data_IF_904826974781
#
_entry.id   IF_904826974781
#
_cell.length_a   1.000
_cell.length_b   1.000
_cell.length_c   1.000
_cell.angle_alpha   90.00
_cell.angle_beta   90.00
_cell.angle_gamma   90.00
#
_symmetry.space_group_name_H-M   'P 1'
#
loop_
_entity.id
_entity.type
_entity.pdbx_description
1 polymer ?
#
# COMPACT_ATOMS: atom_id res chain seq x y z
N UNK A 1 -21.51 -33.71 69.18
CA UNK A 1 -20.17 -33.50 68.52
C UNK A 1 -20.43 -33.44 67.08
N UNK A 2 -20.31 -31.96 66.31
CA UNK A 2 -20.11 -32.12 64.87
C UNK A 2 -20.47 -32.38 63.84
N UNK A 3 -22.14 -31.87 63.55
CA UNK A 3 -22.20 -30.98 62.06
C UNK A 3 -24.04 -30.20 61.79
N UNK A 4 -23.85 -28.98 62.38
CA UNK A 4 -24.24 -28.40 60.94
C UNK A 4 -25.63 -28.38 60.60
N UNK A 5 -26.28 -27.38 60.99
CA UNK A 5 -27.18 -26.94 59.56
C UNK A 5 -27.84 -25.33 59.51
N UNK A 6 -27.52 -24.41 59.01
CA UNK A 6 -27.50 -23.26 58.89
C UNK A 6 -29.33 -23.29 58.34
N UNK A 7 -29.94 -22.56 58.49
CA UNK A 7 -31.21 -22.64 57.90
C UNK A 7 -31.34 -20.90 57.70
N UNK A 8 -31.79 -20.81 56.43
CA UNK A 8 -31.68 -19.34 56.00
C UNK A 8 -33.16 -18.72 56.04
N UNK A 9 -33.54 -17.32 56.19
CA UNK A 9 -35.05 -16.90 56.24
C UNK A 9 -35.37 -16.91 54.92
N UNK A 10 -36.58 -17.53 54.18
CA UNK A 10 -36.71 -17.26 53.02
C UNK A 10 -37.90 -15.74 52.78
N UNK A 11 -37.34 -14.59 52.40
CA UNK A 11 -37.92 -13.08 51.97
C UNK A 11 -37.74 -13.76 50.43
N UNK A 12 -39.25 -13.32 50.05
CA UNK A 12 -39.93 -13.93 48.70
C UNK A 12 -40.15 -12.09 48.43
N UNK A 13 -39.17 -11.41 47.43
CA UNK A 13 -39.57 -10.29 46.56
C UNK A 13 -39.83 -11.08 45.19
N UNK A 14 -41.24 -10.14 45.09
CA UNK A 14 -42.06 -10.55 43.85
C UNK A 14 -41.49 -9.46 42.29
N UNK A 15 -40.59 -9.27 41.59
CA UNK A 15 -40.31 -8.34 40.25
C UNK A 15 -41.52 -9.07 39.06
N UNK A 16 -42.13 -7.99 39.19
CA UNK A 16 -43.50 -7.88 37.90
C UNK A 16 -42.28 -7.39 36.62
N UNK A 17 -42.32 -7.83 35.30
CA UNK A 17 -41.81 -7.88 34.35
C UNK A 17 -41.92 -6.56 33.87
N UNK A 18 -41.23 -5.76 33.07
CA UNK A 18 -41.14 -4.44 31.91
C UNK A 18 -39.89 -4.70 31.04
N UNK A 19 -40.46 -5.13 29.59
CA UNK A 19 -40.29 -4.41 28.46
C UNK A 19 -38.45 -4.19 28.04
N UNK A 20 -38.04 -6.03 27.61
CA UNK A 20 -37.05 -5.73 26.90
C UNK A 20 -36.68 -4.78 25.63
N UNK A 21 -36.01 -3.93 26.20
CA UNK A 21 -35.91 -2.86 24.98
C UNK A 21 -33.66 -2.95 24.34
N UNK A 22 -33.63 -4.06 23.77
CA UNK A 22 -32.29 -3.94 23.59
C UNK A 22 -31.76 -3.00 22.42
N UNK A 23 -31.02 -2.15 23.10
CA UNK A 23 -30.39 -1.08 22.75
C UNK A 23 -29.34 -1.49 21.87
N UNK A 24 -29.91 -1.45 20.70
CA UNK A 24 -28.19 -1.71 19.93
C UNK A 24 -27.25 -0.73 20.10
N UNK A 25 -26.31 -0.76 20.67
CA UNK A 25 -24.91 -0.07 20.42
C UNK A 25 -24.27 -0.28 19.04
N UNK A 26 -25.01 1.12 18.39
CA UNK A 26 -24.59 1.01 16.91
C UNK A 26 -22.91 1.48 17.68
N UNK A 27 -22.08 0.83 16.85
CA UNK A 27 -20.71 1.47 16.67
C UNK A 27 -20.68 2.63 15.77
N UNK A 28 -20.59 3.48 16.45
CA UNK A 28 -20.31 4.78 15.57
C UNK A 28 -18.81 4.89 15.20
N UNK A 29 -18.55 3.90 13.97
CA UNK A 29 -17.37 4.13 13.16
C UNK A 29 -16.93 5.49 12.89
N UNK A 30 -16.06 6.22 13.38
CA UNK A 30 -15.79 7.56 13.46
C UNK A 30 -15.15 7.66 12.06
N UNK A 31 -16.17 8.40 11.33
CA UNK A 31 -16.15 8.60 9.91
C UNK A 31 -14.28 9.18 10.03
N UNK A 32 -13.70 8.59 8.98
CA UNK A 32 -12.48 9.55 8.55
C UNK A 32 -12.94 10.74 7.90
N UNK A 33 -12.12 11.69 7.74
CA UNK A 33 -11.41 13.01 7.08
C UNK A 33 -12.53 12.95 5.79
N UNK A 34 -12.61 11.56 4.61
CA UNK A 34 -13.53 11.37 3.91
C UNK A 34 -14.38 10.69 3.77
N UNK A 35 -15.41 11.33 3.08
CA UNK A 35 -16.85 10.94 3.09
C UNK A 35 -17.02 10.22 1.59
N UNK A 36 -16.43 9.82 0.82
CA UNK A 36 -16.67 9.64 -0.82
C UNK A 36 -17.52 10.97 -1.60
N UNK A 37 -17.25 11.90 -1.19
CA UNK A 37 -17.58 12.94 -1.73
C UNK A 37 -16.77 13.54 -3.07
N UNK A 38 -17.44 14.11 -4.14
CA UNK A 38 -16.87 14.29 -5.11
C UNK A 38 -15.72 15.27 -5.44
N UNK A 39 -14.38 14.76 -5.77
CA UNK A 39 -13.36 15.94 -5.18
C UNK A 39 -13.08 16.29 -4.26
N UNK A 40 -13.08 15.31 -3.29
CA UNK A 40 -12.95 15.12 -1.79
C UNK A 40 -11.28 14.62 -1.90
N UNK A 41 -10.75 14.31 -2.89
CA UNK A 41 -9.61 13.71 -2.85
C UNK A 41 -8.46 14.79 -3.76
N UNK A 42 -7.29 15.25 -2.81
CA UNK A 42 -6.54 15.85 -4.35
C UNK A 42 -5.09 15.28 -3.95
N UNK A 43 -4.93 15.43 -5.34
CA UNK A 43 -3.56 14.47 -5.81
C UNK A 43 -2.24 15.51 -5.15
N UNK A 44 -1.28 15.36 -5.47
CA UNK A 44 0.18 15.79 -5.02
C UNK A 44 1.09 14.49 -5.62
N UNK A 45 1.50 14.81 -6.57
CA UNK A 45 2.37 13.73 -7.21
C UNK A 45 3.68 14.13 -6.86
N UNK A 46 4.72 13.38 -5.87
CA UNK A 46 5.64 13.91 -5.62
C UNK A 46 7.12 13.29 -6.40
N UNK A 47 8.07 13.80 -7.45
CA UNK A 47 9.07 12.78 -7.99
C UNK A 47 8.25 12.01 -8.81
N UNK A 48 7.87 11.90 -9.79
CA UNK A 48 7.59 10.62 -10.26
C UNK A 48 8.99 10.32 -11.19
N UNK A 49 8.84 8.52 -11.24
CA UNK A 49 9.66 8.55 -11.97
C UNK A 49 9.74 6.67 -12.20
N UNK A 50 8.64 6.37 -11.74
CA UNK A 50 8.31 5.11 -12.50
C UNK A 50 6.20 4.90 -13.56
N UNK A 51 6.13 4.25 -13.89
CA UNK A 51 4.81 4.58 -14.60
C UNK A 51 3.53 4.48 -13.48
N UNK A 52 3.92 3.30 -12.91
CA UNK A 52 2.99 3.56 -11.56
C UNK A 52 2.45 4.84 -10.72
N UNK A 53 2.83 5.88 -11.11
CA UNK A 53 2.41 7.35 -10.53
C UNK A 53 1.45 7.93 -11.80
N UNK A 54 1.82 7.53 -12.75
CA UNK A 54 0.58 7.54 -13.83
C UNK A 54 -0.61 7.10 -14.04
N UNK A 55 -0.55 5.92 -13.65
CA UNK A 55 -1.26 4.54 -13.74
C UNK A 55 -2.66 4.83 -12.69
N UNK A 56 -1.91 5.72 -11.42
CA UNK A 56 -3.07 6.41 -10.59
C UNK A 56 -4.32 7.05 -11.05
N UNK A 57 -3.66 7.45 -12.40
CA UNK A 57 -4.76 8.60 -12.73
C UNK A 57 -5.22 7.89 -14.60
N UNK A 58 -5.07 6.42 -14.18
CA UNK A 58 -5.17 6.02 -15.76
C UNK A 58 -7.11 6.22 -16.16
N UNK A 59 -7.71 6.53 -14.97
CA UNK A 59 -9.32 6.81 -15.25
C UNK A 59 -9.69 7.76 -14.11
N UNK A 60 -10.43 8.25 -14.85
CA UNK A 60 -11.55 9.66 -13.84
C UNK A 60 -12.18 8.81 -12.42
N UNK A 61 -12.30 9.14 -11.47
CA UNK A 61 -12.96 8.82 -10.23
C UNK A 61 -13.63 9.90 -9.81
N UNK A 62 -14.86 10.08 -9.56
CA UNK A 62 -15.33 10.93 -8.89
C UNK A 62 -15.01 11.74 -7.73
N UNK A 63 -14.54 11.13 -6.46
CA UNK A 63 -14.33 11.20 -5.85
C UNK A 63 -12.86 12.25 -5.69
N UNK A 64 -11.79 12.17 -7.00
CA UNK A 64 -10.68 12.99 -6.99
C UNK A 64 -10.79 13.55 -7.73
N UNK A 65 -10.22 15.37 -7.56
CA UNK A 65 -10.41 16.24 -7.85
C UNK A 65 -9.25 16.20 -9.16
N UNK A 66 -10.02 16.50 -10.31
CA UNK A 66 -8.88 16.75 -11.87
C UNK A 66 -7.50 17.31 -11.65
N UNK A 67 -7.62 18.64 -10.57
CA UNK A 67 -6.67 19.08 -10.80
C UNK A 67 -5.62 18.60 -9.81
N UNK A 68 -4.41 18.29 -10.46
CA UNK A 68 -3.20 17.30 -10.01
C UNK A 68 -2.01 18.15 -9.64
N UNK A 69 -1.64 18.64 -8.87
CA UNK A 69 -0.24 19.39 -8.31
C UNK A 69 1.13 18.18 -8.36
N UNK A 70 1.90 18.20 -9.56
CA UNK A 70 3.14 17.87 -9.38
C UNK A 70 4.27 18.66 -9.13
N UNK A 71 5.27 17.95 -8.08
CA UNK A 71 6.47 18.39 -7.76
C UNK A 71 7.58 17.48 -8.22
N UNK A 72 8.47 18.14 -8.72
CA UNK A 72 9.67 16.95 -9.36
C UNK A 72 10.71 17.80 -9.61
N UNK A 73 12.31 17.21 -9.42
CA UNK A 73 13.16 17.93 -9.86
C UNK A 73 13.00 18.04 -11.83
N UNK A 74 13.93 19.14 -11.87
CA UNK A 74 13.50 19.27 -13.93
C UNK A 74 14.28 18.51 -14.31
N UNK A 75 13.79 17.43 -15.26
CA UNK A 75 14.49 15.78 -16.06
C UNK A 75 13.03 15.03 -16.29
N UNK A 76 14.03 14.00 -17.62
CA UNK A 76 13.04 13.04 -18.02
C UNK A 76 12.01 12.70 -17.79
N UNK A 77 11.96 12.03 -16.52
CA UNK A 77 11.19 11.31 -15.76
C UNK A 77 9.97 12.24 -15.50
N UNK A 78 9.85 13.46 -15.08
CA UNK A 78 8.65 14.41 -14.86
C UNK A 78 8.07 14.25 -16.37
N UNK A 79 8.66 14.33 -17.51
CA UNK A 79 8.42 14.65 -18.91
C UNK A 79 7.51 13.64 -18.74
N UNK A 80 8.17 12.04 -19.16
CA UNK A 80 7.94 10.82 -19.15
C UNK A 80 6.12 10.79 -18.19
N UNK A 81 6.18 11.44 -16.96
CA UNK A 81 4.58 11.25 -16.52
C UNK A 81 3.99 12.12 -17.33
N UNK A 82 4.34 13.45 -17.70
CA UNK A 82 2.98 14.43 -17.80
C UNK A 82 2.61 13.45 -19.78
N UNK A 83 3.84 12.72 -20.46
CA UNK A 83 2.98 12.83 -21.71
C UNK A 83 2.40 11.13 -21.44
N UNK A 84 2.55 10.80 -20.34
CA UNK A 84 1.55 9.32 -19.94
C UNK A 84 -0.02 10.18 -19.66
N UNK A 85 -0.39 11.28 -18.92
CA UNK A 85 -1.10 11.96 -18.46
C UNK A 85 -1.86 12.38 -19.72
N UNK A 86 -1.44 13.15 -20.72
CA UNK A 86 -1.56 13.55 -21.72
C UNK A 86 -1.97 12.50 -22.76
N UNK A 87 -1.50 11.45 -23.07
CA UNK A 87 -1.66 9.78 -23.61
C UNK A 87 -3.49 9.66 -23.03
N UNK A 88 -3.53 9.78 -21.57
CA UNK A 88 -4.81 9.25 -20.95
C UNK A 88 -5.94 10.70 -21.06
N UNK A 89 -5.62 11.43 -21.51
CA UNK A 89 -6.47 12.74 -21.75
C UNK A 89 -7.29 12.47 -23.19
N UNK A 90 -5.81 12.45 -23.83
CA UNK A 90 -6.26 12.26 -25.59
C UNK A 90 -6.37 11.11 -26.30
N UNK A 91 -6.50 9.77 -25.49
CA UNK A 91 -7.31 8.40 -25.78
C UNK A 91 -8.84 8.72 -26.46
N UNK A 92 -9.10 7.62 -27.26
CA UNK A 92 -10.17 7.87 -27.91
C UNK A 92 -11.10 7.53 -27.13
N UNK A 93 -10.99 6.03 -26.25
CA UNK A 93 -11.68 5.15 -25.42
C UNK A 93 -11.88 5.84 -24.11
N UNK A 94 -12.70 6.23 -23.41
CA UNK A 94 -13.01 7.04 -22.24
C UNK A 94 -11.97 7.97 -21.79
N UNK A 95 -11.74 9.29 -22.21
CA UNK A 95 -10.63 10.03 -22.21
C UNK A 95 -10.71 10.85 -20.79
N UNK A 96 -9.45 10.54 -20.16
CA UNK A 96 -9.49 11.35 -18.71
C UNK A 96 -9.30 12.68 -19.20
N UNK A 97 -9.63 13.54 -18.04
CA UNK A 97 -9.54 15.35 -18.26
C UNK A 97 -8.44 15.57 -17.24
N UNK A 98 -7.90 15.46 -16.93
CA UNK A 98 -6.55 15.65 -15.41
C UNK A 98 -6.08 17.36 -16.07
N UNK A 99 -6.10 17.91 -15.45
CA UNK A 99 -5.17 18.97 -15.37
C UNK A 99 -4.29 18.85 -13.98
N UNK A 100 -2.57 19.37 -14.59
CA UNK A 100 -1.34 19.01 -14.08
C UNK A 100 -1.12 20.22 -14.28
N UNK A 101 -0.61 20.84 -12.84
CA UNK A 101 -0.45 22.34 -12.23
C UNK A 101 1.05 21.23 -11.67
N UNK A 102 1.95 21.73 -12.45
CA UNK A 102 3.55 21.75 -12.25
C UNK A 102 4.49 22.44 -11.99
N UNK A 103 5.16 22.47 -10.92
CA UNK A 103 6.68 22.62 -10.60
C UNK A 103 7.67 21.84 -10.83
N UNK A 104 8.23 22.47 -11.29
CA UNK A 104 10.05 21.96 -11.34
C UNK A 104 10.94 22.84 -10.73
N UNK A 105 11.69 22.30 -10.00
CA UNK A 105 12.85 23.01 -9.23
C UNK A 105 13.47 21.91 -7.80
N UNK A 106 14.48 22.32 -7.39
CA UNK A 106 15.07 22.06 -6.82
C UNK A 106 15.10 21.21 -5.38
N UNK A 107 13.87 22.33 -4.36
CA UNK A 107 13.60 22.40 -3.18
C UNK A 107 11.90 21.93 -3.81
N UNK A 108 11.38 20.71 -4.97
CA UNK A 108 10.22 20.64 -5.27
C UNK A 108 9.34 19.46 -3.95
N UNK A 109 10.06 18.56 -2.55
CA UNK A 109 10.07 18.43 -1.28
C UNK A 109 9.55 19.42 -1.00
N UNK A 110 10.34 20.73 -0.57
CA UNK A 110 10.00 21.51 0.14
C UNK A 110 8.80 22.63 -0.31
N UNK A 111 8.94 22.74 -1.29
CA UNK A 111 7.98 23.33 -2.58
C UNK A 111 6.10 22.83 -1.80
N UNK A 112 6.02 21.54 -1.93
CA UNK A 112 5.19 20.50 -2.15
C UNK A 112 4.34 20.67 -0.42
N UNK A 113 5.64 20.85 0.58
CA UNK A 113 5.42 20.59 1.99
C UNK A 113 5.02 22.02 2.37
N UNK A 114 5.06 22.99 1.71
CA UNK A 114 4.79 24.19 1.68
C UNK A 114 3.60 25.01 1.45
N UNK A 115 3.16 24.07 0.26
CA UNK A 115 1.72 24.77 -0.49
C UNK A 115 0.42 24.09 -0.01
N UNK A 116 0.96 22.45 -0.17
CA UNK A 116 0.08 21.65 0.31
C UNK A 116 -1.18 22.18 -0.19
N UNK A 117 -1.45 21.79 -1.54
CA UNK A 117 -2.34 22.20 -2.10
C UNK A 117 -3.36 20.64 -2.41
N UNK A 118 -2.90 19.64 -1.54
CA UNK A 118 -3.85 18.43 -2.01
C UNK A 118 -3.62 17.76 -0.54
N UNK A 119 -4.53 16.88 -0.31
CA UNK A 119 -4.35 15.90 1.22
C UNK A 119 -4.13 14.26 0.41
N UNK A 120 -3.49 14.49 -0.51
CA UNK A 120 -2.95 12.87 -1.03
C UNK A 120 -1.41 12.98 -1.74
N UNK A 121 -0.44 12.40 -1.36
CA UNK A 121 0.96 12.50 -1.68
C UNK A 121 0.70 10.97 -2.28
N UNK A 122 1.00 10.91 -4.18
CA UNK A 122 1.24 9.81 -4.56
C UNK A 122 2.86 9.71 -4.71
N UNK A 123 3.69 8.40 -4.89
CA UNK A 123 5.07 8.43 -4.62
C UNK A 123 5.37 7.35 -5.30
N UNK A 124 6.21 7.48 -6.40
CA UNK A 124 6.58 6.39 -7.57
C UNK A 124 7.55 6.58 -8.02
N UNK A 125 8.98 6.27 -7.67
CA UNK A 125 9.94 6.80 -8.67
C UNK A 125 11.16 5.87 -8.06
N UNK A 126 12.43 7.01 -7.78
CA UNK A 126 13.78 6.43 -7.42
C UNK A 126 13.13 6.00 -5.65
N UNK A 127 13.56 4.96 -5.29
CA UNK A 127 13.18 4.45 -4.24
C UNK A 127 14.32 4.26 -3.13
N UNK A 128 15.25 5.19 -3.18
CA UNK A 128 16.10 5.39 -2.41
C UNK A 128 15.82 6.38 -1.87
N UNK A 129 14.93 7.67 -2.37
CA UNK A 129 14.73 8.53 -1.49
C UNK A 129 13.17 8.67 -1.01
N UNK A 130 12.29 7.57 -1.23
CA UNK A 130 10.57 7.47 -0.92
C UNK A 130 10.48 7.29 0.58
N UNK A 131 11.52 6.34 1.28
CA UNK A 131 10.95 6.36 2.67
C UNK A 131 11.39 7.80 2.82
N UNK A 132 11.92 8.43 2.73
CA UNK A 132 12.08 9.74 3.36
C UNK A 132 10.70 10.90 3.07
N UNK A 133 10.60 10.65 1.92
CA UNK A 133 9.21 11.45 1.33
C UNK A 133 8.13 10.90 2.08
N UNK A 134 8.26 9.82 2.25
CA UNK A 134 6.87 9.42 3.21
C UNK A 134 6.81 10.11 4.50
N UNK A 135 7.87 9.86 5.12
CA UNK A 135 7.87 10.23 6.76
C UNK A 135 7.60 11.81 6.26
N UNK A 136 8.70 12.87 5.83
CA UNK A 136 7.79 14.40 5.80
C UNK A 136 6.38 14.36 4.84
N UNK A 137 6.11 13.67 4.62
CA UNK A 137 4.41 13.53 3.69
C UNK A 137 3.41 13.81 5.05
N UNK A 138 3.94 12.54 6.05
CA UNK A 138 3.42 11.86 6.87
C UNK A 138 3.49 12.72 8.68
N UNK A 139 4.45 13.57 8.07
CA UNK A 139 4.95 14.59 9.26
C UNK A 139 3.78 16.02 8.96
N UNK A 140 3.93 16.06 7.56
CA UNK A 140 3.02 17.25 7.37
C UNK A 140 1.21 16.97 7.37
N UNK A 141 0.99 15.67 8.19
CA UNK A 141 -0.64 15.40 7.75
C UNK A 141 -1.11 14.91 6.55
N UNK A 142 -0.41 15.04 5.92
CA UNK A 142 -0.83 14.45 4.26
C UNK A 142 -1.07 12.38 4.26
N UNK A 143 -2.10 12.41 3.67
CA UNK A 143 -2.12 10.62 3.25
C UNK A 143 -1.33 10.32 2.08
N UNK A 144 -0.88 9.69 1.96
CA UNK A 144 0.32 8.71 1.30
C UNK A 144 0.28 7.81 0.61
N UNK A 145 -0.10 7.36 -0.67
CA UNK A 145 -0.35 5.90 -1.51
C UNK A 145 1.00 5.97 -2.70
N UNK A 146 1.91 5.04 -1.96
CA UNK A 146 3.06 4.80 -1.98
C UNK A 146 3.15 3.46 -3.38
N UNK A 147 4.03 3.93 -4.19
CA UNK A 147 4.44 2.40 -5.01
C UNK A 147 5.85 1.32 -4.14
N UNK A 148 5.96 1.02 -4.03
CA UNK A 148 6.59 -0.19 -4.17
C UNK A 148 8.00 -0.40 -3.96
N UNK A 149 8.78 -1.08 -3.51
CA UNK A 149 9.28 -1.15 -2.14
C UNK A 149 9.15 0.02 -1.34
N UNK A 150 8.48 0.43 -0.51
CA UNK A 150 8.76 1.58 0.60
C UNK A 150 9.68 2.09 1.44
N UNK A 151 10.43 1.04 1.10
CA UNK A 151 12.07 0.97 1.88
C UNK A 151 12.87 -0.07 1.46
N UNK A 152 14.24 0.01 0.99
CA UNK A 152 15.05 -0.79 0.28
C UNK A 152 16.17 -0.93 0.84
N UNK A 153 16.41 -0.22 2.35
CA UNK A 153 17.65 -0.90 2.93
C UNK A 153 17.28 -1.40 4.44
N UNK A 154 18.00 -1.77 5.28
CA UNK A 154 17.49 -2.42 6.85
C UNK A 154 17.62 -1.00 7.70
N UNK A 155 18.69 -0.08 7.24
CA UNK A 155 18.94 0.80 8.48
C UNK A 155 18.13 1.51 7.83
N UNK A 156 17.59 1.65 6.83
CA UNK A 156 16.01 2.84 6.96
C UNK A 156 14.87 2.14 7.52
N UNK A 157 15.11 1.20 7.69
CA UNK A 157 13.49 0.38 8.25
C UNK A 157 12.85 1.15 9.53
N UNK A 158 13.64 1.73 10.16
CA UNK A 158 13.16 2.12 11.31
C UNK A 158 12.38 3.12 10.92
N UNK A 159 12.99 4.22 10.25
CA UNK A 159 12.58 5.41 9.35
C UNK A 159 11.06 5.47 9.10
N UNK A 160 11.16 4.42 8.62
CA UNK A 160 9.45 3.46 7.97
C UNK A 160 8.44 3.33 8.95
N UNK A 161 9.13 2.76 9.48
CA UNK A 161 8.35 2.18 11.10
C UNK A 161 8.03 3.72 11.56
N UNK A 162 8.51 4.63 12.08
CA UNK A 162 8.64 5.69 12.41
C UNK A 162 7.28 6.28 11.95
N UNK A 163 7.24 6.18 10.34
CA UNK A 163 6.09 6.67 9.35
C UNK A 163 5.08 6.17 9.80
N UNK A 164 4.70 5.13 9.61
CA UNK A 164 3.51 4.08 10.28
C UNK A 164 3.09 4.98 11.33
N UNK A 165 3.61 5.39 12.50
CA UNK A 165 3.10 5.72 13.98
C UNK A 165 3.10 7.04 13.50
N UNK A 166 3.52 7.75 13.21
CA UNK A 166 3.03 9.26 12.75
C UNK A 166 1.66 9.52 12.09
N UNK A 167 1.49 8.36 11.10
CA UNK A 167 0.56 8.33 10.22
C UNK A 167 -0.64 8.10 11.42
N UNK A 168 -0.36 7.40 11.95
CA UNK A 168 -1.49 7.01 13.16
C UNK A 168 -1.66 8.01 13.99
N UNK A 169 -0.48 8.27 14.53
CA UNK A 169 -1.05 9.50 15.27
C UNK A 169 -1.84 10.99 14.52
N UNK A 170 -1.54 10.97 13.70
CA UNK A 170 -2.11 12.33 12.68
C UNK A 170 -3.01 12.12 11.88
N UNK A 171 -3.89 10.48 12.24
CA UNK A 171 -5.00 10.01 11.48
C UNK A 171 -4.82 9.74 10.43
N UNK A 172 -4.11 9.93 9.67
CA UNK A 172 -3.74 10.20 8.01
C UNK A 172 -3.09 8.73 7.60
N UNK A 173 -3.58 8.19 6.20
CA UNK A 173 -3.29 7.03 5.78
C UNK A 173 -1.61 6.31 5.22
N UNK A 174 -1.22 5.51 5.58
CA UNK A 174 -0.10 5.57 4.60
C UNK A 174 0.00 4.00 3.86
N UNK A 175 -0.12 3.82 3.05
CA UNK A 175 -0.81 2.65 1.84
C UNK A 175 0.53 2.84 0.67
N UNK A 176 0.48 1.20 0.46
CA UNK A 176 1.33 1.04 -0.69
C UNK A 176 0.56 0.26 -1.87
N UNK A 177 1.32 0.12 -2.98
CA UNK A 177 0.03 -0.24 -4.02
C UNK A 177 0.66 -2.22 -4.65
N UNK A 178 -0.12 -2.59 -3.73
CA UNK A 178 -0.31 -4.11 -4.25
C UNK A 178 -0.76 -4.84 -5.15
N UNK A 179 -0.89 -4.49 -6.42
CA UNK A 179 -1.54 -4.47 -7.58
C UNK A 179 -1.80 -6.64 -7.40
N UNK A 180 -1.43 -7.15 -7.55
CA UNK A 180 -1.22 -8.54 -7.83
C UNK A 180 -2.21 -9.35 -6.68
N UNK A 181 -2.58 -8.57 -5.76
CA UNK A 181 -3.93 -9.36 -4.93
C UNK A 181 -5.15 -8.76 -5.90
N UNK A 182 -5.22 -8.49 -6.86
CA UNK A 182 -6.40 -8.04 -7.97
C UNK A 182 -6.16 -9.03 -9.00
N UNK A 183 -5.22 -9.93 -9.27
CA UNK A 183 -5.35 -10.88 -10.09
C UNK A 183 -6.48 -12.12 -9.87
N UNK A 184 -6.84 -12.12 -11.10
CA UNK A 184 -7.94 -13.26 -10.91
C UNK A 184 -7.29 -14.17 -10.21
N UNK A 185 -6.65 -15.31 -10.59
CA UNK A 185 -6.02 -16.62 -10.09
C UNK A 185 -5.26 -16.25 -8.71
N UNK A 186 -4.77 -15.21 -8.29
CA UNK A 186 -4.20 -15.06 -7.17
C UNK A 186 -5.46 -14.90 -6.04
N UNK A 187 -6.73 -14.14 -6.46
CA UNK A 187 -8.20 -14.07 -5.53
C UNK A 187 -8.69 -15.52 -5.63
N UNK A 188 -8.70 -16.56 -6.84
CA UNK A 188 -9.18 -17.66 -6.72
C UNK A 188 -8.48 -18.60 -5.71
N UNK A 189 -7.03 -18.31 -5.88
CA UNK A 189 -6.42 -19.17 -5.06
C UNK A 189 -6.38 -19.04 -3.28
N UNK A 190 -6.60 -17.45 -2.94
CA UNK A 190 -7.00 -16.86 -1.93
C UNK A 190 -8.35 -17.72 -1.07
N UNK A 191 -9.47 -17.34 -2.01
CA UNK A 191 -10.69 -18.46 -1.58
C UNK A 191 -10.63 -19.31 -1.66
N UNK A 192 -9.95 -20.32 -2.65
CA UNK A 192 -9.93 -21.99 -2.32
C UNK A 192 -8.88 -22.08 -1.42
N UNK A 193 -7.81 -21.48 -0.69
CA UNK A 193 -7.44 -21.45 0.63
C UNK A 193 -7.81 -21.78 1.94
N UNK A 194 -9.41 -21.10 2.00
CA UNK A 194 -10.33 -20.92 2.71
C UNK A 194 -11.66 -22.13 3.23
N UNK A 195 -11.13 -23.13 1.96
CA UNK A 195 -12.43 -24.41 2.30
C UNK A 195 -11.83 -25.50 2.51
N UNK A 196 -11.63 -25.96 3.85
CA UNK A 196 -10.99 -27.20 4.27
C UNK A 196 -11.31 -27.93 3.34
N UNK A 197 -12.70 -27.99 2.79
CA UNK A 197 -12.95 -29.61 1.75
C UNK A 197 -11.85 -29.63 1.06
N UNK A 198 -11.52 -28.71 0.26
CA UNK A 198 -11.03 -28.46 -1.07
C UNK A 198 -9.59 -28.56 -0.92
N UNK A 199 -9.02 -27.73 0.35
CA UNK A 199 -7.48 -27.43 0.23
C UNK A 199 -7.02 -28.15 1.63
N UNK A 200 -7.58 -28.71 2.12
CA UNK A 200 -7.44 -29.10 3.44
C UNK A 200 -6.79 -27.88 4.62
N UNK A 201 -5.36 -28.47 5.09
CA UNK A 201 -4.80 -27.43 5.97
C UNK A 201 -3.59 -26.59 6.08
N UNK A 202 -3.25 -25.50 5.63
CA UNK A 202 -1.91 -25.29 5.17
C UNK A 202 -0.88 -26.19 6.24
N UNK A 203 0.24 -26.83 5.36
CA UNK A 203 1.24 -27.54 5.79
C UNK A 203 2.60 -26.98 6.20
N UNK A 204 3.05 -27.28 7.35
CA UNK A 204 4.56 -26.73 7.72
C UNK A 204 5.15 -26.79 6.43
N UNK A 205 5.61 -27.97 6.08
CA UNK A 205 6.43 -27.40 4.93
C UNK A 205 8.00 -28.06 5.37
N UNK A 206 9.10 -28.03 5.20
CA UNK A 206 10.13 -27.89 5.31
C UNK A 206 11.35 -27.23 4.74
N UNK A 207 12.65 -27.14 4.48
CA UNK A 207 13.61 -25.89 4.04
C UNK A 207 13.61 -26.66 2.41
N UNK A 208 13.77 -28.08 2.37
CA UNK A 208 13.44 -28.91 1.55
C UNK A 208 12.75 -28.87 0.77
N UNK A 209 11.51 -29.08 1.48
CA UNK A 209 9.91 -29.04 0.72
C UNK A 209 9.47 -28.33 1.24
N UNK A 210 9.44 -27.03 0.68
CA UNK A 210 8.67 -25.96 1.33
C UNK A 210 6.89 -25.78 1.10
N UNK A 211 6.19 -25.64 1.69
CA UNK A 211 4.75 -25.40 2.07
C UNK A 211 4.10 -24.57 1.05
N UNK A 212 5.34 -23.15 0.98
CA UNK A 212 4.58 -22.38 -0.46
C UNK A 212 5.68 -21.97 -1.20
N UNK A 213 5.46 -22.06 -2.49
CA UNK A 213 6.58 -21.36 -3.60
C UNK A 213 6.11 -20.69 -4.19
N UNK A 214 6.56 -19.48 -4.29
CA UNK A 214 6.48 -18.48 -5.61
C UNK A 214 7.81 -18.43 -6.20
N UNK A 215 7.68 -18.35 -7.37
CA UNK A 215 8.81 -17.75 -8.37
C UNK A 215 8.38 -17.01 -9.37
N UNK A 216 8.79 -15.91 -9.93
CA UNK A 216 9.06 -15.11 -10.53
C UNK A 216 9.94 -14.90 -11.67
N UNK A 217 9.72 -14.80 -13.06
CA UNK A 217 10.33 -13.89 -14.15
C UNK A 217 10.29 -12.52 -14.62
N UNK A 218 10.70 -11.30 -14.41
CA UNK A 218 10.69 -10.34 -15.15
C UNK A 218 11.52 -10.23 -16.14
N UNK A 219 10.99 -9.38 -17.39
CA UNK A 219 12.11 -8.96 -18.22
C UNK A 219 12.29 -7.00 -18.09
N UNK A 220 13.56 -6.84 -18.39
CA UNK A 220 13.90 -5.40 -18.11
C UNK A 220 12.91 -4.71 -19.17
N UNK A 221 12.89 -5.50 -20.28
CA UNK A 221 12.11 -4.59 -21.36
C UNK A 221 10.63 -5.30 -21.41
N UNK A 222 9.67 -4.15 -21.56
CA UNK A 222 7.88 -4.43 -21.57
C UNK A 222 7.41 -3.38 -21.82
N UNK A 223 5.86 -3.73 -22.62
CA UNK A 223 5.19 -2.48 -22.70
C UNK A 223 4.54 -2.47 -21.88
N UNK A 224 3.51 -0.71 -21.58
CA UNK A 224 2.86 -0.03 -20.64
C UNK A 224 2.11 0.94 -21.59
N UNK A 225 1.18 -0.11 -21.40
CA UNK A 225 -0.37 0.85 -21.62
C UNK A 225 -0.01 0.87 -23.62
N UNK A 226 0.48 -0.10 -23.78
CA UNK A 226 0.71 -0.08 -25.45
C UNK A 226 1.75 1.02 -26.20
N UNK A 227 2.99 1.08 -24.93
CA UNK A 227 4.29 2.21 -25.47
C UNK A 227 5.51 1.37 -25.12
N UNK A 228 6.52 0.84 -25.28
CA UNK A 228 7.57 0.57 -24.77
C UNK A 228 7.83 1.27 -23.32
N UNK A 229 8.31 0.39 -22.07
CA UNK A 229 8.80 1.15 -20.94
C UNK A 229 10.33 1.45 -21.44
N UNK A 230 10.52 3.09 -21.21
CA UNK A 230 12.18 3.07 -21.20
C UNK A 230 12.37 3.07 -19.88
N UNK A 231 13.25 2.72 -19.14
CA UNK A 231 13.88 3.28 -17.48
C UNK A 231 15.36 4.23 -17.46
N UNK A 232 14.65 4.70 -16.46
CA UNK A 232 15.97 6.00 -16.05
C UNK A 232 17.08 5.19 -15.75
N UNK A 233 18.27 5.37 -15.68
CA UNK A 233 19.87 4.88 -15.63
C UNK A 233 19.71 4.22 -13.83
N UNK A 234 18.94 5.25 -13.41
CA UNK A 234 19.16 4.92 -11.52
C UNK A 234 18.37 3.53 -11.53
N UNK A 235 17.75 3.36 -12.39
CA UNK A 235 16.81 1.91 -12.48
C UNK A 235 17.94 0.61 -12.06
N UNK A 236 18.88 0.95 -12.73
CA UNK A 236 20.20 0.14 -13.06
C UNK A 236 21.10 -0.27 -11.61
N UNK A 237 20.65 1.41 -10.87
CA UNK A 237 21.73 1.01 -9.53
C UNK A 237 21.06 0.57 -8.37
N UNK A 238 21.17 -0.42 -8.06
CA UNK A 238 20.72 -1.17 -7.04
C UNK A 238 20.67 -0.12 -5.64
N UNK A 239 21.18 0.85 -5.41
CA UNK A 239 21.31 1.57 -4.19
C UNK A 239 20.32 2.58 -4.74
N UNK A 240 19.80 3.02 -6.06
CA UNK A 240 18.58 3.71 -6.32
C UNK A 240 17.23 3.16 -6.37
N UNK A 241 17.37 1.47 -6.56
CA UNK A 241 15.99 1.17 -6.96
C UNK A 241 15.73 0.33 -6.47
N UNK A 242 16.73 -0.12 -4.86
CA UNK A 242 17.08 -1.35 -4.31
C UNK A 242 17.47 -2.46 -5.11
N UNK A 243 17.92 -3.63 -4.33
CA UNK A 243 18.07 -4.97 -4.98
C UNK A 243 17.05 -5.64 -5.54
N UNK A 244 16.90 -6.82 -6.29
CA UNK A 244 15.84 -7.95 -6.83
C UNK A 244 14.79 -8.15 -5.27
N UNK A 245 15.81 -8.67 -4.79
CA UNK A 245 15.50 -9.73 -3.19
C UNK A 245 14.17 -8.67 -2.51
N UNK A 246 14.97 -7.39 -2.81
CA UNK A 246 13.94 -6.10 -1.82
C UNK A 246 12.62 -5.58 -2.74
N UNK A 247 12.98 -5.70 -3.93
CA UNK A 247 11.60 -4.83 -5.34
C UNK A 247 10.98 -5.80 -5.09
N UNK A 248 10.70 -6.91 -6.60
CA UNK A 248 9.54 -7.60 -6.91
C UNK A 248 9.13 -8.31 -5.86
N UNK A 249 10.41 -9.01 -4.63
CA UNK A 249 9.86 -9.77 -3.96
C UNK A 249 8.97 -9.45 -2.65
N UNK A 250 8.46 -7.57 -2.52
CA UNK A 250 7.68 -7.32 -1.93
C UNK A 250 6.28 -7.74 -2.70
N UNK A 251 5.74 -8.24 -4.01
CA UNK A 251 5.02 -8.49 -4.07
C UNK A 251 4.55 -10.20 -3.67
N UNK A 252 5.82 -11.02 -3.49
CA UNK A 252 5.55 -12.15 -3.69
C UNK A 252 5.46 -12.77 -1.63
N UNK A 253 6.15 -11.79 -0.95
CA UNK A 253 5.96 -11.99 0.12
C UNK A 253 4.66 -11.56 0.54
N UNK A 254 4.11 -10.45 0.09
CA UNK A 254 2.54 -9.73 0.14
C UNK A 254 1.63 -11.06 -0.14
N UNK A 255 0.94 -11.71 -1.23
CA UNK A 255 0.98 -12.74 -1.77
C UNK A 255 1.35 -13.82 -0.66
N UNK A 256 2.02 -14.12 -0.31
CA UNK A 256 2.03 -15.56 0.81
C UNK A 256 1.39 -15.06 2.21
N UNK A 257 1.46 -13.38 2.85
CA UNK A 257 0.82 -13.48 3.74
C UNK A 257 -0.81 -13.66 3.07
N UNK A 258 -1.35 -12.76 2.16
CA UNK A 258 -2.68 -12.12 2.11
C UNK A 258 -3.48 -13.69 1.91
N UNK A 259 -2.88 -14.69 1.10
CA UNK A 259 -3.66 -15.74 0.39
C UNK A 259 -3.53 -17.02 1.44
N UNK A 260 -2.50 -17.05 2.34
CA UNK A 260 -2.03 -18.35 3.14
C UNK A 260 -2.46 -18.12 4.57
N UNK A 261 -2.94 -16.53 4.62
CA UNK A 261 -2.83 -16.40 5.81
C UNK A 261 -4.08 -15.20 6.12
N UNK A 262 -4.94 -15.01 5.61
CA UNK A 262 -6.14 -14.41 5.38
C UNK A 262 -6.86 -13.11 6.71
N UNK A 263 -7.13 -12.38 6.88
CA UNK A 263 -6.95 -11.15 7.80
C UNK A 263 -6.04 -11.59 9.22
N UNK A 264 -5.38 -12.06 8.66
CA UNK A 264 -4.23 -12.46 10.61
C UNK A 264 -3.40 -11.33 10.35
N UNK A 265 -3.53 -10.21 11.39
CA UNK A 265 -1.82 -9.53 11.61
C UNK A 265 -0.39 -10.08 12.13
N UNK A 266 0.41 -10.24 11.13
CA UNK A 266 1.59 -10.74 11.35
C UNK A 266 2.56 -9.41 12.18
N UNK A 267 3.48 -10.52 13.17
CA UNK A 267 4.10 -9.15 14.00
C UNK A 267 6.04 -10.07 13.22
N UNK A 268 6.97 -9.21 13.56
CA UNK A 268 8.28 -9.40 13.11
C UNK A 268 8.65 -10.74 13.82
N UNK A 269 8.49 -11.14 15.28
CA UNK A 269 8.60 -12.49 15.66
C UNK A 269 8.11 -14.06 14.81
N UNK A 270 6.83 -13.19 14.14
CA UNK A 270 6.38 -14.68 13.74
C UNK A 270 7.17 -14.88 12.16
N UNK A 271 8.20 -14.44 11.83
CA UNK A 271 9.35 -13.70 10.64
C UNK A 271 10.53 -14.93 11.30
N UNK A 272 10.96 -15.85 10.46
CA UNK A 272 12.50 -16.61 10.62
C UNK A 272 13.19 -16.42 9.07
N UNK A 273 13.98 -15.38 8.70
CA UNK A 273 15.20 -15.67 7.62
C UNK A 273 15.52 -17.02 7.46
N UNK A 274 15.51 -17.69 6.87
CA UNK A 274 16.66 -19.48 6.88
C UNK A 274 17.26 -18.95 5.74
N UNK A 275 17.56 -18.94 4.42
CA UNK A 275 18.49 -18.42 3.26
C UNK A 275 18.05 -17.37 2.93
N UNK A 276 19.12 -16.39 2.28
CA UNK A 276 18.76 -15.90 1.12
C UNK A 276 19.74 -15.76 -0.18
N UNK A 277 19.80 -15.33 -1.30
CA UNK A 277 20.80 -15.11 -2.41
C UNK A 277 20.23 -14.62 -3.09
N UNK A 278 21.39 -13.50 -3.88
CA UNK A 278 21.31 -12.31 -5.06
C UNK A 278 22.08 -12.87 -6.04
N UNK A 279 22.10 -12.70 -6.72
CA UNK A 279 22.96 -12.50 -8.35
C UNK A 279 22.75 -11.73 -9.30
N UNK A 280 24.14 -11.26 -10.02
CA UNK A 280 23.54 -10.31 -11.60
C UNK A 280 22.60 -10.83 -12.33
N UNK A 281 22.24 -9.88 -13.06
CA UNK A 281 21.64 -10.18 -14.13
C UNK A 281 23.06 -9.46 -15.71
N UNK A 282 23.45 -9.99 -16.44
CA UNK A 282 24.11 -9.18 -17.20
C UNK A 282 23.56 -8.81 -18.70
N UNK A 283 24.04 -7.27 -18.60
CA UNK A 283 22.92 -6.72 -19.16
C UNK A 283 23.90 -6.42 -20.66
N UNK A 284 25.47 -7.09 -20.93
CA UNK A 284 26.39 -6.72 -22.38
C UNK A 284 25.97 -7.48 -23.00
N UNK A 285 25.25 -8.68 -23.35
CA UNK A 285 25.19 -9.65 -23.83
C UNK A 285 24.01 -9.03 -25.19
#
# INVERSE_FOLDING_TARGET
MKRISFFAMVAIVLFSACSGGSSKVEEKKEAGPFTGAKGEVKLMTLAPGHFHAALVQKLMYEQVDPVVHIYAPEGPEVEDHLLRIEGYNRRPDNPTSWESVVYKGPDYLQKMLSEKPGNVMVVAGNNAKKTEYILKAVEAGINVLSDKPMVISPDEFPKLEQAFRIAEEKGVLLYDIMTERYEVTTILQRELSKIPEVFGSLQNGSVDEPAVTKESVHHFFKYVSGSPLTRPPWYFDVKQQGDGIVDVTTHLVDLIQWEAFPEVPLKKEDIDIVSAKRWPTDLTS
#
